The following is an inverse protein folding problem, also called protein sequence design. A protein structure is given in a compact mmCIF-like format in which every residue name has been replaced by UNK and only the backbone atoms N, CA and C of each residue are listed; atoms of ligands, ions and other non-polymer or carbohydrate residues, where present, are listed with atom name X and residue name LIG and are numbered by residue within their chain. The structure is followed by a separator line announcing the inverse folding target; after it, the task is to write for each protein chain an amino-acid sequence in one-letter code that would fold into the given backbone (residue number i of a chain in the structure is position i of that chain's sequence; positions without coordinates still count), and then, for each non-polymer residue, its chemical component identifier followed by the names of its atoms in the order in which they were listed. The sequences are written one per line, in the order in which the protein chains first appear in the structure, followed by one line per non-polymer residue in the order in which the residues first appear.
data_IF_104428098953
#
_entry.id   IF_104428098953
#
_cell.length_a   1.000
_cell.length_b   1.000
_cell.length_c   1.000
_cell.angle_alpha   90.00
_cell.angle_beta   90.00
_cell.angle_gamma   90.00
#
_symmetry.space_group_name_H-M   'P 1'
#
loop_
_entity.id
_entity.type
_entity.pdbx_description
1 polymer ?
#
# COMPACT_ATOMS: atom_id res chain seq x y z
N UNK A 1 3.96 -5.11 -17.01
CA UNK A 1 3.36 -6.68 -16.45
C UNK A 1 1.61 -6.75 -16.58
N UNK A 2 1.51 -8.29 -17.04
CA UNK A 2 -0.10 -8.07 -16.53
C UNK A 2 -0.90 -7.67 -15.00
N UNK A 3 -2.18 -7.39 -15.22
CA UNK A 3 -2.79 -7.01 -14.13
C UNK A 3 -2.98 -8.61 -13.17
N UNK A 4 -3.45 -9.93 -13.77
CA UNK A 4 -3.28 -10.98 -12.75
C UNK A 4 -1.84 -11.21 -12.08
N UNK A 5 -0.96 -10.84 -12.56
CA UNK A 5 0.07 -11.23 -12.15
C UNK A 5 0.85 -10.03 -10.68
N UNK A 6 0.20 -8.80 -10.63
CA UNK A 6 0.24 -7.60 -9.87
C UNK A 6 -0.66 -8.14 -8.94
N UNK A 7 -2.15 -8.22 -9.19
CA UNK A 7 -3.15 -8.90 -8.10
C UNK A 7 -2.48 -10.19 -7.59
N UNK A 8 -1.97 -11.27 -8.27
CA UNK A 8 -1.59 -12.36 -7.99
C UNK A 8 -0.89 -12.39 -6.38
N UNK A 9 0.19 -11.09 -6.98
CA UNK A 9 1.64 -10.64 -6.01
C UNK A 9 0.62 -10.07 -4.72
N UNK A 10 -0.16 -9.20 -4.75
CA UNK A 10 -0.54 -8.55 -3.79
C UNK A 10 -1.48 -9.14 -3.45
N UNK A 11 -2.10 -10.38 -3.71
CA UNK A 11 -2.94 -11.42 -2.90
C UNK A 11 -2.06 -12.17 -2.26
N UNK A 12 -1.03 -12.50 -2.80
CA UNK A 12 0.12 -13.27 -1.70
C UNK A 12 0.21 -12.65 -0.40
N UNK A 13 0.69 -10.97 -0.47
CA UNK A 13 0.92 -10.42 0.80
C UNK A 13 0.22 -10.54 1.45
N UNK A 14 -1.48 -10.59 1.48
CA UNK A 14 -2.04 -10.67 2.15
C UNK A 14 -2.85 -12.43 2.71
N UNK A 15 -1.86 -13.34 2.57
CA UNK A 15 -2.33 -14.58 2.95
C UNK A 15 -1.76 -14.90 4.54
N UNK A 16 -2.59 -16.00 4.87
CA UNK A 16 -2.21 -15.89 6.45
C UNK A 16 -0.96 -17.28 6.45
N UNK A 17 -0.40 -16.95 7.44
CA UNK A 17 1.00 -18.10 7.89
C UNK A 17 0.31 -19.01 8.24
N UNK A 18 0.29 -20.51 7.78
CA UNK A 18 -0.05 -21.81 7.93
C UNK A 18 0.34 -21.91 9.07
N UNK A 19 0.05 -21.77 10.83
CA UNK A 19 0.15 -22.09 12.02
C UNK A 19 -0.07 -23.79 12.07
N UNK A 20 1.19 -24.44 12.20
CA UNK A 20 1.41 -25.65 11.88
C UNK A 20 1.02 -26.08 13.35
N UNK A 21 0.06 -26.09 14.42
CA UNK A 21 -0.55 -26.07 15.79
C UNK A 21 -0.50 -27.35 15.93
N UNK A 22 -1.01 -28.57 14.62
CA UNK A 22 -1.13 -30.02 14.89
C UNK A 22 0.49 -30.82 13.99
N UNK A 23 0.93 -31.65 15.53
CA UNK A 23 2.17 -32.33 14.90
C UNK A 23 2.20 -33.15 13.38
N UNK A 24 0.73 -33.36 13.57
CA UNK A 24 0.56 -34.63 12.44
C UNK A 24 0.38 -33.87 10.76
N UNK A 25 -0.14 -32.19 10.95
CA UNK A 25 -0.21 -31.55 9.63
C UNK A 25 1.04 -30.92 9.06
N UNK A 26 1.47 -31.06 10.33
CA UNK A 26 3.68 -30.00 9.94
C UNK A 26 4.18 -31.16 9.34
N UNK A 27 4.18 -32.56 9.88
CA UNK A 27 5.10 -33.48 9.04
C UNK A 27 4.65 -33.73 7.18
N UNK A 28 2.87 -33.40 7.18
CA UNK A 28 2.48 -33.64 5.80
C UNK A 28 3.32 -32.51 5.15
N UNK A 29 3.13 -31.61 5.51
CA UNK A 29 2.93 -30.32 5.18
C UNK A 29 4.70 -30.41 4.81
N UNK A 30 5.75 -30.48 5.63
CA UNK A 30 7.10 -30.39 5.46
C UNK A 30 7.48 -31.31 4.21
N UNK A 31 6.93 -32.91 3.93
CA UNK A 31 6.96 -33.25 2.95
C UNK A 31 6.89 -32.94 2.05
N UNK A 32 5.76 -32.49 1.46
CA UNK A 32 4.81 -31.66 0.26
C UNK A 32 5.82 -30.46 -0.03
N UNK A 33 6.25 -29.78 0.71
CA UNK A 33 6.84 -28.57 0.67
C UNK A 33 8.72 -28.81 0.27
N UNK A 34 9.28 -30.40 0.63
CA UNK A 34 10.10 -30.91 0.12
C UNK A 34 10.12 -31.39 -0.83
N UNK A 35 9.00 -32.27 -0.93
CA UNK A 35 8.79 -32.60 -3.15
C UNK A 35 8.58 -31.43 -4.11
N UNK A 36 8.42 -30.35 -3.43
CA UNK A 36 7.58 -29.04 -4.30
C UNK A 36 9.43 -28.37 -4.77
N UNK A 37 10.25 -28.57 -3.57
CA UNK A 37 11.23 -27.88 -3.79
C UNK A 37 10.69 -26.49 -2.93
N UNK A 38 9.83 -26.17 -2.69
CA UNK A 38 9.49 -24.70 -2.03
C UNK A 38 10.09 -24.17 -0.70
N UNK A 39 10.90 -23.37 -0.52
CA UNK A 39 11.36 -22.92 0.88
C UNK A 39 10.37 -22.19 1.31
N UNK A 40 10.86 -22.10 3.13
CA UNK A 40 10.16 -21.62 4.06
C UNK A 40 10.57 -19.68 3.55
N UNK A 41 9.47 -18.86 4.03
CA UNK A 41 8.02 -19.00 4.58
C UNK A 41 6.86 -19.26 3.24
N UNK A 42 6.26 -20.39 3.43
CA UNK A 42 5.04 -20.72 2.16
C UNK A 42 3.49 -19.86 2.61
N UNK A 43 2.82 -19.31 1.99
CA UNK A 43 1.59 -19.26 1.70
C UNK A 43 0.80 -20.25 1.24
N UNK A 44 -0.05 -20.51 1.66
CA UNK A 44 -1.32 -21.28 1.20
C UNK A 44 -2.04 -20.58 1.41
N UNK A 45 -3.41 -20.57 0.16
CA UNK A 45 -4.48 -20.29 -0.01
C UNK A 45 -5.45 -21.10 -0.29
N UNK A 46 -6.36 -21.13 1.04
CA UNK A 46 -7.91 -22.57 0.74
C UNK A 46 -8.86 -21.38 0.25
N UNK A 47 -9.36 -21.90 -1.23
CA UNK A 47 -10.18 -21.10 -1.73
C UNK A 47 -11.82 -21.46 -0.70
N UNK A 48 -12.02 -22.77 0.13
CA UNK A 48 -13.35 -23.24 0.52
C UNK A 48 -13.27 -23.07 2.00
N UNK A 49 -12.71 -22.46 2.72
CA UNK A 49 -12.51 -21.68 4.14
C UNK A 49 -12.59 -20.09 3.98
N UNK A 50 -14.08 -19.96 4.73
CA UNK A 50 -13.91 -18.70 5.42
C UNK A 50 -12.98 -17.68 5.89
N UNK A 51 -12.67 -16.52 5.81
CA UNK A 51 -11.95 -15.68 6.36
C UNK A 51 -11.43 -16.38 7.61
N UNK A 52 -10.09 -17.01 7.80
CA UNK A 52 -9.47 -17.28 8.80
C UNK A 52 -9.39 -16.47 10.25
N UNK A 53 -9.88 -16.39 11.28
CA UNK A 53 -10.00 -15.65 12.38
C UNK A 53 -8.27 -15.49 12.39
N UNK A 54 -7.96 -14.10 12.66
CA UNK A 54 -6.31 -13.98 12.61
C UNK A 54 -5.89 -14.36 14.20
N UNK A 55 -4.99 -15.46 14.25
CA UNK A 55 -4.47 -16.13 15.44
C UNK A 55 -3.41 -15.24 15.63
N UNK A 56 -3.41 -14.88 16.62
CA UNK A 56 -2.93 -13.97 17.77
C UNK A 56 -1.39 -14.49 17.68
N UNK A 57 -0.64 -13.98 16.62
CA UNK A 57 0.98 -14.53 16.56
C UNK A 57 1.42 -13.89 17.76
N UNK A 58 1.99 -14.81 18.56
CA UNK A 58 2.82 -14.75 19.73
C UNK A 58 3.84 -14.05 19.64
N UNK A 59 3.53 -11.99 20.05
CA UNK A 59 4.32 -11.40 19.59
C UNK A 59 5.94 -11.48 19.79
N UNK A 60 6.45 -11.60 18.57
CA UNK A 60 7.62 -11.97 17.87
C UNK A 60 7.65 -10.59 17.89
N UNK A 61 8.16 -9.53 18.59
CA UNK A 61 9.50 -8.50 18.07
C UNK A 61 10.00 -8.82 17.12
N UNK A 62 10.13 -8.52 16.37
CA UNK A 62 10.74 -8.53 15.11
C UNK A 62 11.45 -6.59 14.77
N UNK A 63 12.60 -6.64 14.55
CA UNK A 63 12.82 -5.48 14.29
C UNK A 63 12.74 -5.72 12.82
N UNK A 64 11.86 -4.70 12.04
CA UNK A 64 12.01 -4.02 10.93
C UNK A 64 12.38 -2.50 10.92
N UNK A 65 13.09 -2.30 9.72
CA UNK A 65 13.27 -0.81 9.36
C UNK A 65 12.39 0.14 9.20
N UNK A 66 11.79 1.02 9.29
CA UNK A 66 10.76 2.26 9.35
C UNK A 66 11.52 3.24 8.63
N UNK A 67 10.65 3.80 8.08
CA UNK A 67 11.17 5.18 8.09
C UNK A 67 10.10 6.11 8.97
N UNK A 68 10.75 6.66 9.38
CA UNK A 68 10.28 8.03 10.09
C UNK A 68 10.12 9.33 9.94
N UNK A 69 9.44 10.04 9.59
CA UNK A 69 8.74 11.17 9.20
C UNK A 69 8.60 12.72 10.43
N UNK A 70 9.39 12.87 11.07
CA UNK A 70 9.17 13.22 12.28
C UNK A 70 8.39 14.60 12.15
N UNK A 71 7.91 15.08 13.03
CA UNK A 71 7.07 16.37 12.76
C UNK A 71 7.58 17.92 12.98
N UNK A 72 8.84 18.03 13.39
CA UNK A 72 10.48 18.96 13.23
C UNK A 72 10.45 18.98 11.56
N UNK A 73 10.46 18.00 11.19
CA UNK A 73 11.46 18.21 9.41
C UNK A 73 10.23 18.13 8.56
N UNK A 74 10.57 19.26 7.95
CA UNK A 74 9.96 19.98 7.18
C UNK A 74 10.44 19.22 5.73
N UNK A 75 11.28 18.46 5.35
CA UNK A 75 12.08 17.84 4.82
C UNK A 75 12.00 16.47 4.31
N UNK A 76 11.87 15.56 5.23
CA UNK A 76 12.52 14.53 5.21
C UNK A 76 10.93 13.77 4.17
N UNK A 77 11.76 12.75 3.04
CA UNK A 77 11.19 12.41 1.99
C UNK A 77 12.24 10.93 2.03
N UNK A 78 11.55 9.98 1.36
CA UNK A 78 12.19 9.03 0.57
C UNK A 78 12.11 8.67 -0.72
N UNK A 79 12.62 8.05 -1.35
CA UNK A 79 13.00 8.54 -2.83
C UNK A 79 12.98 7.14 -3.39
N UNK A 80 12.21 6.22 -4.28
CA UNK A 80 12.37 4.77 -4.45
C UNK A 80 13.26 4.85 -5.48
N UNK A 81 14.34 4.24 -5.96
CA UNK A 81 15.82 3.98 -6.42
C UNK A 81 15.17 3.32 -7.43
N UNK A 82 14.38 3.44 -8.03
CA UNK A 82 13.78 2.78 -9.53
C UNK A 82 13.21 3.30 -10.94
N UNK A 83 13.56 2.82 -11.71
CA UNK A 83 12.95 3.01 -13.25
C UNK A 83 11.72 3.13 -13.50
N UNK A 84 10.59 3.63 -13.93
CA UNK A 84 9.28 3.25 -13.86
C UNK A 84 9.09 3.56 -15.48
N UNK A 85 8.84 2.26 -16.00
CA UNK A 85 8.45 2.57 -18.11
C UNK A 85 6.97 3.10 -18.09
N UNK A 86 6.10 3.31 -18.71
CA UNK A 86 4.94 4.09 -18.72
C UNK A 86 3.82 2.92 -18.05
N UNK A 87 3.12 2.79 -17.15
CA UNK A 87 2.37 2.40 -16.23
C UNK A 87 0.78 2.07 -16.87
N UNK A 88 0.41 1.08 -17.73
CA UNK A 88 -0.93 0.89 -17.86
C UNK A 88 -1.54 0.01 -16.76
N UNK A 89 -0.89 -0.10 -15.65
CA UNK A 89 -1.65 -0.96 -14.63
C UNK A 89 -0.83 -0.70 -13.40
N UNK A 90 -1.41 -0.18 -12.11
CA UNK A 90 -0.33 0.04 -10.68
C UNK A 90 -1.09 -1.08 -9.75
N UNK A 91 0.13 -0.89 -8.99
CA UNK A 91 -0.49 -1.80 -7.48
C UNK A 91 1.01 -1.18 -6.71
N UNK A 92 0.19 -0.43 -5.21
CA UNK A 92 1.29 0.19 -4.53
C UNK A 92 0.88 -0.33 -2.91
N UNK A 93 1.60 -1.09 -2.37
CA UNK A 93 1.52 -1.37 -1.08
C UNK A 93 2.67 -0.55 0.20
N UNK A 94 1.93 -0.12 0.89
CA UNK A 94 2.72 0.30 2.18
C UNK A 94 2.12 -0.14 3.79
N UNK A 95 2.55 -0.03 4.52
CA UNK A 95 2.42 0.05 5.81
C UNK A 95 2.33 1.60 6.48
N UNK A 96 1.10 2.39 7.06
CA UNK A 96 1.41 3.22 7.97
C UNK A 96 1.18 2.96 9.07
N UNK A 97 2.03 4.07 10.01
CA UNK A 97 1.28 4.23 11.37
C UNK A 97 1.63 5.86 11.81
N UNK A 98 0.23 6.20 11.51
CA UNK A 98 -0.17 7.85 11.49
C UNK A 98 0.11 8.06 13.21
N UNK A 99 0.41 9.68 13.37
CA UNK A 99 0.37 10.34 14.82
C UNK A 99 -1.36 10.46 15.09
N UNK A 100 -1.67 9.58 16.04
CA UNK A 100 -2.61 10.15 17.25
C UNK A 100 -2.75 11.99 17.30
N UNK A 101 -1.73 13.02 17.25
CA UNK A 101 -2.02 14.14 17.61
C UNK A 101 -1.69 14.98 16.11
N UNK A 102 -1.21 14.04 15.03
CA UNK A 102 -1.38 15.26 13.80
C UNK A 102 -3.16 14.76 13.01
N UNK A 103 -3.23 16.50 12.76
CA UNK A 103 -4.34 17.31 12.10
C UNK A 103 -4.33 17.64 10.71
N UNK A 104 -3.48 17.77 10.30
CA UNK A 104 -3.07 18.29 9.00
C UNK A 104 -2.82 17.19 7.67
N UNK A 105 -3.18 17.22 6.58
CA UNK A 105 -3.32 16.87 5.22
C UNK A 105 -1.76 15.93 5.06
N UNK A 106 -1.40 14.43 5.46
CA UNK A 106 -0.32 13.96 4.70
C UNK A 106 -0.36 13.26 4.06
N UNK A 107 1.34 13.46 2.86
CA UNK A 107 1.21 12.56 1.55
C UNK A 107 1.56 11.15 1.91
N UNK A 108 1.06 9.90 2.08
CA UNK A 108 1.94 9.02 2.22
C UNK A 108 2.55 8.75 1.33
N UNK A 109 2.47 8.60 -0.74
CA UNK A 109 3.33 8.74 -1.35
C UNK A 109 2.92 9.42 -2.56
N UNK A 110 3.93 9.60 -2.91
CA UNK A 110 3.50 10.81 -4.40
C UNK A 110 4.53 10.24 -5.36
N UNK A 111 3.75 9.83 -6.60
CA UNK A 111 4.20 9.84 -8.05
C UNK A 111 3.98 11.18 -8.87
N UNK A 112 5.46 11.39 -9.77
CA UNK A 112 5.28 12.51 -10.30
C UNK A 112 6.61 12.28 -11.45
N UNK A 113 5.52 12.50 -13.10
CA UNK A 113 6.26 12.20 -14.13
C UNK A 113 6.71 13.83 -15.16
N UNK A 114 8.14 13.65 -15.59
CA UNK A 114 8.21 14.87 -15.87
C UNK A 114 7.05 15.70 -17.05
N UNK A 115 6.01 15.47 -17.45
CA UNK A 115 5.45 15.77 -18.04
C UNK A 115 3.83 15.91 -17.48
N UNK A 116 3.69 15.84 -16.35
CA UNK A 116 2.76 15.86 -15.29
C UNK A 116 3.35 15.25 -14.17
N UNK A 117 2.54 16.27 -12.99
CA UNK A 117 3.51 16.22 -11.22
C UNK A 117 2.53 15.66 -10.39
N UNK A 118 1.18 15.73 -10.32
CA UNK A 118 0.34 14.70 -9.41
C UNK A 118 -0.44 13.39 -10.28
N UNK A 119 0.69 12.79 -11.09
CA UNK A 119 0.18 11.57 -11.54
C UNK A 119 -0.35 10.42 -10.88
N UNK A 120 -0.28 9.92 -9.82
CA UNK A 120 -0.55 8.88 -8.91
C UNK A 120 -0.21 9.30 -7.02
N UNK A 121 -0.71 9.73 -6.00
CA UNK A 121 -0.57 9.82 -5.09
C UNK A 121 -1.48 9.48 -4.32
N UNK A 122 -1.74 9.04 -2.92
CA UNK A 122 -1.90 8.88 -1.65
C UNK A 122 -2.03 9.70 -0.59
N UNK A 123 -2.82 10.11 -0.55
CA UNK A 123 -2.90 11.70 0.52
C UNK A 123 -4.00 11.05 1.75
N UNK A 124 -3.58 11.12 3.50
CA UNK A 124 -4.49 10.81 4.56
C UNK A 124 -5.20 12.77 4.99
N UNK A 125 -5.90 12.25 5.72
CA UNK A 125 -6.23 13.32 6.31
C UNK A 125 -6.76 13.12 7.82
N UNK A 126 -6.83 13.69 8.60
CA UNK A 126 -7.82 13.34 10.01
C UNK A 126 -9.24 13.51 9.68
N UNK A 127 -10.52 13.16 9.80
CA UNK A 127 -11.67 13.54 10.39
C UNK A 127 -12.36 14.10 11.58
N UNK A 128 -13.76 14.35 11.71
CA UNK A 128 -14.39 14.59 12.85
C UNK A 128 -14.58 13.58 13.78
N UNK A 129 -14.32 12.69 13.33
CA UNK A 129 -14.92 11.25 13.81
C UNK A 129 -13.30 10.47 14.34
N UNK A 130 -12.19 10.72 14.22
CA UNK A 130 -11.33 10.41 14.60
C UNK A 130 -10.98 9.19 13.41
N UNK A 131 -10.94 9.65 12.61
CA UNK A 131 -10.59 8.71 11.02
C UNK A 131 -9.43 9.24 10.09
N UNK A 132 -8.22 8.64 9.38
CA UNK A 132 -7.71 8.68 8.85
C UNK A 132 -8.63 8.93 7.54
N UNK A 133 -9.08 9.71 6.86
CA UNK A 133 -9.75 9.71 5.33
C UNK A 133 -8.76 9.75 4.08
N UNK A 134 -8.51 8.78 3.31
CA UNK A 134 -7.35 8.55 2.21
C UNK A 134 -8.32 9.11 1.11
N UNK A 135 -7.58 9.70 0.07
CA UNK A 135 -8.06 10.54 -1.08
C UNK A 135 -6.32 10.10 -1.90
N UNK A 136 -6.97 9.33 -2.93
CA UNK A 136 -6.26 8.95 -4.23
C UNK A 136 -6.25 9.85 -4.88
N UNK A 137 -4.96 10.24 -6.06
CA UNK A 137 -5.16 11.03 -7.17
C UNK A 137 -4.63 10.48 -8.14
N UNK A 138 -5.10 10.81 -9.26
CA UNK A 138 -4.76 10.10 -10.59
C UNK A 138 -4.92 10.85 -11.58
N UNK A 139 -4.14 11.26 -12.45
CA UNK A 139 -3.91 12.24 -13.32
C UNK A 139 -4.15 13.10 -12.98
N UNK A 140 -3.89 13.84 -11.47
CA UNK A 140 -4.31 15.37 -10.97
C UNK A 140 -6.14 15.14 -10.75
N UNK A 141 -6.56 14.29 -10.97
CA UNK A 141 -7.97 14.10 -10.34
C UNK A 141 -8.00 13.61 -8.87
N UNK A 142 -8.45 14.60 -8.59
CA UNK A 142 -8.46 14.11 -6.76
C UNK A 142 -9.82 13.78 -6.88
N UNK A 143 -9.82 11.45 -6.27
CA UNK A 143 -11.12 11.29 -6.00
C UNK A 143 -11.63 11.44 -4.74
N UNK A 144 -12.97 11.20 -4.41
CA UNK A 144 -13.82 11.61 -3.03
C UNK A 144 -12.82 10.74 -1.58
N UNK A 145 -12.97 11.34 -1.12
CA UNK A 145 -12.58 10.87 0.60
C UNK A 145 -13.29 9.58 1.29
N UNK A 146 -13.49 8.01 0.86
CA UNK A 146 -14.33 7.48 1.39
C UNK A 146 -13.89 6.45 1.90
N UNK A 147 -12.26 5.81 1.72
CA UNK A 147 -11.65 4.75 2.13
C UNK A 147 -10.87 5.40 3.43
N UNK A 148 -11.19 4.81 4.55
CA UNK A 148 -10.62 5.52 5.67
C UNK A 148 -9.72 4.24 6.64
N UNK A 149 -9.25 4.62 7.98
CA UNK A 149 -8.51 3.60 8.97
C UNK A 149 -8.85 4.46 10.30
N UNK A 150 -8.69 3.81 11.62
CA UNK A 150 -9.24 4.98 12.69
C UNK A 150 -7.64 5.20 12.62
N UNK A 151 -7.87 6.34 13.45
CA UNK A 151 -6.85 6.73 14.05
C UNK A 151 -6.43 7.21 15.72
N UNK A 152 -5.30 5.37 15.50
CA UNK A 152 -5.36 4.79 16.74
C UNK A 152 -3.89 5.06 16.96
N UNK A 153 -3.13 4.92 16.23
CA UNK A 153 -1.44 4.58 16.62
C UNK A 153 -1.15 3.68 15.62
N UNK A 154 -1.93 2.91 15.45
CA UNK A 154 -1.54 1.35 15.01
C UNK A 154 -0.74 1.39 13.31
N UNK A 155 -0.06 0.33 13.18
CA UNK A 155 0.23 0.01 11.92
C UNK A 155 -1.07 -0.21 11.14
N UNK A 156 -1.31 0.21 10.32
CA UNK A 156 -2.35 -0.15 9.50
C UNK A 156 -1.40 -0.71 7.61
N UNK A 157 -1.97 -1.87 6.92
CA UNK A 157 -2.08 -1.95 5.69
C UNK A 157 -2.40 -1.39 4.80
N UNK A 158 -1.80 -0.79 3.82
CA UNK A 158 -2.56 -0.12 2.83
C UNK A 158 -2.35 -0.37 1.13
N UNK A 159 -2.87 -0.86 0.62
CA UNK A 159 -2.52 -1.11 -0.91
C UNK A 159 -3.67 -0.26 -1.94
N UNK A 160 -3.13 0.30 -2.82
CA UNK A 160 -3.76 1.01 -4.33
C UNK A 160 -3.59 0.02 -5.33
N UNK A 161 -5.03 0.10 -6.26
CA UNK A 161 -4.50 -0.81 -7.60
C UNK A 161 -5.36 0.87 -8.68
N UNK A 162 -4.49 0.65 -9.70
CA UNK A 162 -5.07 1.47 -11.02
C UNK A 162 -5.09 0.39 -12.32
N UNK A 163 -6.27 0.55 -13.11
CA UNK A 163 -5.56 -0.51 -14.65
C UNK A 163 -6.33 0.55 -15.55
N UNK A 164 -5.73 1.50 -16.27
CA UNK A 164 -5.97 2.02 -17.57
C UNK A 164 -7.56 1.43 -18.24
N UNK A 165 -6.98 0.01 -18.86
CA UNK A 165 -8.34 -0.05 -19.73
C UNK A 165 -9.72 -0.10 -19.36
N UNK A 166 -9.99 0.18 -18.09
CA UNK A 166 -11.37 0.14 -17.39
C UNK A 166 -11.30 1.50 -16.45
N UNK A 167 -10.22 2.35 -16.53
CA UNK A 167 -9.93 3.63 -15.60
C UNK A 167 -10.43 2.65 -14.08
N UNK A 168 -10.74 1.51 -13.96
CA UNK A 168 -10.66 0.74 -12.50
C UNK A 168 -9.56 0.85 -11.67
N UNK A 169 -9.92 1.54 -10.06
CA UNK A 169 -9.23 1.67 -9.00
C UNK A 169 -9.86 1.40 -7.43
N UNK A 170 -9.03 0.71 -6.98
CA UNK A 170 -9.19 0.31 -5.55
C UNK A 170 -8.20 0.59 -4.30
N UNK A 171 -8.74 1.07 -3.07
CA UNK A 171 -8.29 0.98 -2.06
C UNK A 171 -8.51 0.28 -1.21
N UNK A 172 -7.60 -0.88 -0.50
CA UNK A 172 -7.47 -1.81 0.24
C UNK A 172 -7.22 -1.10 1.51
N UNK A 173 -7.75 -1.35 2.62
CA UNK A 173 -7.00 -1.47 4.37
C UNK A 173 -7.01 -2.39 5.07
N UNK A 174 -6.49 -2.93 5.49
CA UNK A 174 -6.06 -3.92 6.20
C UNK A 174 -6.78 -5.37 5.66
N UNK A 175 -6.28 -5.76 4.58
CA UNK A 175 -7.21 -6.71 3.59
C UNK A 175 -8.30 -6.45 2.87
N UNK A 176 -9.31 -5.35 3.74
CA UNK A 176 -10.73 -4.80 2.87
C UNK A 176 -10.72 -4.30 1.81
N UNK A 177 -11.53 -4.57 1.04
CA UNK A 177 -11.70 -3.41 0.04
C UNK A 177 -12.62 -2.39 0.72
N UNK A 178 -12.07 -1.07 0.86
CA UNK A 178 -12.30 -0.26 1.71
C UNK A 178 -13.43 1.29 0.85
N UNK A 179 -12.42 0.64 -0.61
CA UNK A 179 -13.18 2.24 -1.47
C UNK A 179 -12.91 1.52 -2.30
N UNK A 180 -13.49 1.96 -3.91
CA UNK A 180 -13.10 1.27 -5.39
C UNK A 180 -14.14 2.02 -6.53
N UNK A 181 -13.38 2.45 -7.54
CA UNK A 181 -14.43 3.07 -8.40
C UNK A 181 -14.02 2.73 -10.11
N UNK A 182 -14.10 3.89 -11.14
CA UNK A 182 -14.04 3.89 -12.47
C UNK A 182 -13.22 5.40 -12.57
N UNK A 183 -12.58 5.89 -13.20
CA UNK A 183 -12.25 7.40 -13.65
C UNK A 183 -12.50 7.30 -14.77
N UNK A 184 -13.71 8.21 -15.30
CA UNK A 184 -13.53 8.62 -16.69
C UNK A 184 -12.25 8.84 -17.34
N UNK A 185 -11.99 8.83 -18.92
CA UNK A 185 -11.02 10.03 -20.07
C UNK A 185 -9.74 8.87 -19.27
N UNK A 186 -9.14 7.84 -18.81
CA UNK A 186 -8.75 7.25 -18.98
C UNK A 186 -7.67 6.77 -20.25
N UNK A 187 -7.07 7.67 -20.90
CA UNK A 187 -6.99 6.99 -22.51
C UNK A 187 -5.16 6.86 -22.16
N UNK A 188 -4.53 7.44 -21.43
CA UNK A 188 -3.37 7.34 -21.14
C UNK A 188 -2.88 6.64 -20.00
N UNK A 189 -1.73 6.06 -20.01
CA UNK A 189 -1.05 5.33 -19.27
C UNK A 189 -0.17 6.69 -17.82
N UNK A 190 -0.43 5.92 -16.55
CA UNK A 190 0.71 6.56 -15.88
C UNK A 190 1.87 6.81 -16.44
N UNK A 191 2.46 8.01 -16.48
CA UNK A 191 3.46 8.68 -17.17
C UNK A 191 4.94 7.94 -16.95
N UNK A 192 5.83 7.48 -17.93
CA UNK A 192 6.98 6.79 -17.05
C UNK A 192 7.99 7.70 -17.08
N UNK A 193 8.73 7.84 -16.34
CA UNK A 193 10.30 8.58 -16.28
C UNK A 193 10.16 9.10 -14.88
N UNK A 194 8.95 8.60 -14.06
CA UNK A 194 8.70 9.46 -12.73
C UNK A 194 9.59 9.57 -11.80
N UNK A 195 9.61 10.49 -10.76
CA UNK A 195 10.02 10.28 -9.54
C UNK A 195 9.16 9.60 -8.52
N UNK A 196 9.15 8.40 -7.48
CA UNK A 196 8.50 7.76 -7.06
C UNK A 196 9.10 8.47 -5.78
N UNK A 197 8.41 9.00 -4.75
CA UNK A 197 8.67 9.26 -3.45
C UNK A 197 7.64 9.06 -1.92
N UNK A 198 8.17 8.76 -0.81
CA UNK A 198 7.28 8.47 0.74
C UNK A 198 7.59 9.93 1.31
N UNK A 199 6.12 10.47 1.99
CA UNK A 199 6.50 11.16 3.18
C UNK A 199 6.11 12.73 2.31
N UNK A 200 6.32 13.08 1.68
CA UNK A 200 6.02 14.45 0.74
C UNK A 200 5.18 13.78 -0.42
N UNK A 201 4.12 15.24 -0.97
CA UNK A 201 3.85 16.22 -1.58
C UNK A 201 5.02 16.30 -2.94
N UNK A 202 4.56 16.30 -4.19
CA UNK A 202 5.66 16.88 -4.99
C UNK A 202 4.71 17.91 -5.74
N UNK A 203 5.03 19.39 -5.48
CA UNK A 203 4.48 20.91 -6.57
C UNK A 203 5.51 20.91 -7.91
N UNK A 204 6.13 19.97 -7.93
CA UNK A 204 7.04 20.03 -9.44
C UNK A 204 7.70 18.76 -9.43
N UNK A 205 7.89 18.22 -10.63
CA UNK A 205 8.92 16.77 -11.19
C UNK A 205 10.63 17.27 -10.09
N UNK A 206 10.49 16.40 -9.09
CA UNK A 206 11.39 16.41 -8.16
C UNK A 206 11.46 17.82 -7.42
N UNK A 207 10.64 18.71 -7.30
CA UNK A 207 11.19 19.38 -6.47
C UNK A 207 9.71 20.08 -6.00
N UNK A 208 9.89 21.16 -4.68
CA UNK A 208 8.71 22.06 -4.60
C UNK A 208 8.17 20.96 -3.51
N UNK A 209 8.71 20.67 -2.48
CA UNK A 209 8.13 19.33 -1.51
C UNK A 209 7.03 20.57 -0.42
N UNK A 210 5.63 19.58 -0.40
CA UNK A 210 4.83 19.87 1.07
C UNK A 210 4.23 18.43 1.33
N UNK A 211 3.89 18.40 2.56
CA UNK A 211 3.13 17.40 3.56
C UNK A 211 3.72 16.55 4.43
N UNK A 212 3.13 16.77 5.63
CA UNK A 212 3.93 16.08 6.83
C UNK A 212 3.37 14.94 7.86
N UNK A 213 4.25 14.18 8.54
CA UNK A 213 3.99 13.24 9.63
C UNK A 213 3.03 11.80 9.32
N UNK A 214 4.20 11.05 8.99
CA UNK A 214 3.86 9.54 9.06
C UNK A 214 5.22 9.01 9.25
N UNK A 215 4.85 7.43 9.89
CA UNK A 215 5.94 6.45 9.54
C UNK A 215 5.44 5.41 9.14
N UNK A 216 6.27 5.23 7.87
CA UNK A 216 6.20 4.21 6.96
C UNK A 216 7.19 2.90 6.35
N UNK A 217 6.39 2.06 6.58
CA UNK A 217 7.39 0.54 6.15
C UNK A 217 6.74 0.27 4.41
N UNK A 218 7.58 0.06 4.07
CA UNK A 218 7.13 -0.89 3.05
C UNK A 218 7.05 -2.44 2.76
N UNK A 219 6.22 -3.16 2.24
CA UNK A 219 6.51 -4.62 1.68
C UNK A 219 6.05 -4.93 0.68
#
# INVERSE_FOLDING_TARGET
MAYSRAESFCRGQFSSLVTLDLLEDQEGAFELLRQSGLHPPVWVKDQSKASSKSIALTKQYVHFPVLNFPKESREGFARVNMFFPALSTVSVCVRVQWDPEWNEVSTIFSYAAPVFTNEFQLRGQLDIHGRILLALIIHGKHLPYKAFFPNDGAWHHICVTWRRSIGHWAIYVDGDTKDTGSVTDTSQDIHGDGIFILGQDQDSFGGNLQSHFLEISLT
#
